data_IF_761607368879
#
_entry.id   IF_761607368879
#
_cell.length_a   1.000
_cell.length_b   1.000
_cell.length_c   1.000
_cell.angle_alpha   90.00
_cell.angle_beta   90.00
_cell.angle_gamma   90.00
#
_symmetry.space_group_name_H-M   'P 1'
#
loop_
_entity.id
_entity.type
_entity.pdbx_description
1 polymer ?
#
# COMPACT_ATOMS: atom_id res chain seq x y z
N UNK A 1 29.49 40.37 64.64
CA UNK A 1 29.47 39.04 64.40
C UNK A 1 28.19 38.54 63.93
N UNK A 2 27.80 38.21 62.61
CA UNK A 2 26.86 37.90 62.02
C UNK A 2 25.54 37.05 62.32
N UNK A 3 24.66 38.29 61.44
CA UNK A 3 23.12 37.34 61.36
C UNK A 3 22.87 37.36 60.10
N UNK A 4 22.64 36.07 59.87
CA UNK A 4 22.52 35.81 58.09
C UNK A 4 20.87 36.10 58.47
N UNK A 5 20.47 36.66 57.04
CA UNK A 5 19.23 36.53 56.89
C UNK A 5 18.99 35.74 55.25
N UNK A 6 18.36 35.01 55.71
CA UNK A 6 17.76 33.83 54.87
C UNK A 6 16.60 34.11 54.16
N UNK A 7 16.97 34.63 52.87
CA UNK A 7 16.16 34.74 51.45
C UNK A 7 15.16 33.41 51.34
N UNK A 8 13.49 33.23 51.66
CA UNK A 8 12.96 31.83 50.44
C UNK A 8 12.83 32.34 49.31
N UNK A 9 13.33 31.95 48.01
CA UNK A 9 12.93 31.89 46.72
C UNK A 9 11.81 30.77 46.84
N UNK A 10 10.37 31.57 46.55
CA UNK A 10 9.01 30.96 45.99
C UNK A 10 9.30 30.89 44.46
N UNK A 11 9.85 29.31 44.34
CA UNK A 11 9.58 29.41 42.31
C UNK A 11 8.50 28.63 41.78
N UNK A 12 7.86 29.37 41.24
CA UNK A 12 7.17 29.05 39.92
C UNK A 12 5.33 28.04 40.04
N UNK A 13 4.73 28.72 39.81
CA UNK A 13 3.15 27.95 39.63
C UNK A 13 3.15 26.90 38.63
N UNK A 14 2.46 25.98 38.05
CA UNK A 14 2.04 25.10 37.57
C UNK A 14 1.22 26.16 36.32
N UNK A 15 2.15 26.07 35.55
CA UNK A 15 0.21 26.26 34.27
C UNK A 15 -0.32 25.05 34.01
N UNK A 16 -1.10 24.53 34.14
CA UNK A 16 -2.19 23.62 33.39
C UNK A 16 -2.40 23.49 32.44
N UNK A 17 -1.99 23.46 31.23
CA UNK A 17 -2.76 23.66 30.14
C UNK A 17 -3.71 22.46 29.94
N UNK A 18 -5.22 23.13 30.27
CA UNK A 18 -6.26 22.14 29.91
C UNK A 18 -6.31 21.98 28.51
N UNK A 19 -5.90 20.22 27.51
CA UNK A 19 -6.25 20.32 26.16
C UNK A 19 -7.82 20.02 26.08
N UNK A 20 -8.89 21.07 25.48
CA UNK A 20 -10.16 20.99 25.23
C UNK A 20 -9.73 19.87 23.99
N UNK A 21 -10.11 18.59 23.93
CA UNK A 21 -10.97 17.73 23.24
C UNK A 21 -11.89 17.98 22.55
N UNK A 22 -12.02 18.69 21.08
CA UNK A 22 -13.07 19.36 20.59
C UNK A 22 -13.39 17.76 19.85
N UNK A 23 -14.46 17.04 20.64
CA UNK A 23 -15.50 16.36 20.00
C UNK A 23 -16.34 16.94 18.36
N UNK A 24 -15.07 16.54 17.13
CA UNK A 24 -16.16 17.16 16.17
C UNK A 24 -17.09 16.19 15.73
N UNK A 25 -18.13 16.78 14.88
CA UNK A 25 -19.18 15.94 14.38
C UNK A 25 -18.48 14.82 13.81
N UNK A 26 -19.14 13.47 13.58
CA UNK A 26 -18.65 12.81 12.49
C UNK A 26 -19.79 13.14 11.30
N UNK A 27 -18.34 13.87 10.48
CA UNK A 27 -18.74 13.65 9.13
C UNK A 27 -19.30 13.12 8.47
N UNK A 28 -19.61 12.46 7.81
CA UNK A 28 -19.99 11.36 6.51
C UNK A 28 -18.95 11.56 6.27
N UNK A 29 -18.22 10.04 5.41
CA UNK A 29 -16.92 10.11 4.77
C UNK A 29 -17.31 10.70 3.02
N UNK A 30 -17.04 11.96 2.50
CA UNK A 30 -17.28 12.65 1.36
C UNK A 30 -16.29 12.10 0.23
N UNK A 31 -16.75 11.88 -0.84
CA UNK A 31 -15.20 11.26 -1.70
C UNK A 31 -15.07 12.72 -1.97
N UNK A 32 -13.00 12.39 -1.99
CA UNK A 32 -12.49 12.91 -2.88
C UNK A 32 -12.93 13.30 -4.05
N UNK A 33 -13.04 14.55 -4.92
CA UNK A 33 -13.62 15.08 -6.24
C UNK A 33 -12.33 14.91 -6.81
N UNK A 34 -12.62 14.02 -7.42
CA UNK A 34 -12.07 13.84 -9.07
C UNK A 34 -11.02 14.95 -9.39
N UNK A 35 -9.52 14.62 -9.84
CA UNK A 35 -8.96 15.90 -10.38
C UNK A 35 -8.67 15.60 -11.57
N UNK A 36 -9.28 16.11 -12.92
CA UNK A 36 -8.69 16.21 -14.22
C UNK A 36 -7.05 16.98 -14.35
N UNK A 37 -6.00 15.69 -14.58
CA UNK A 37 -5.39 16.64 -14.81
C UNK A 37 -4.67 16.64 -16.49
N UNK A 38 -4.64 17.79 -16.94
CA UNK A 38 -4.43 18.03 -18.64
C UNK A 38 -3.51 16.76 -19.05
N UNK A 39 -3.31 15.93 -20.10
CA UNK A 39 -3.07 14.72 -20.45
C UNK A 39 -1.19 15.32 -21.02
N UNK A 40 -1.63 16.89 -21.53
CA UNK A 40 -0.81 17.48 -22.30
C UNK A 40 0.67 18.09 -21.01
N UNK A 41 0.10 18.27 -20.14
CA UNK A 41 0.73 18.93 -18.51
C UNK A 41 2.34 18.55 -18.42
N UNK A 42 3.42 18.84 -17.95
CA UNK A 42 4.46 18.57 -17.74
C UNK A 42 4.02 18.12 -16.09
N UNK A 43 4.78 16.44 -15.81
CA UNK A 43 4.74 15.91 -14.86
C UNK A 43 5.71 16.69 -13.46
N UNK A 44 5.36 16.99 -12.82
CA UNK A 44 6.56 17.96 -11.52
C UNK A 44 6.77 17.12 -10.56
N UNK A 45 8.04 17.14 -10.01
CA UNK A 45 8.44 16.79 -9.13
C UNK A 45 8.08 17.33 -7.79
N UNK A 46 7.67 16.33 -6.66
CA UNK A 46 6.98 17.36 -5.53
C UNK A 46 7.94 16.67 -4.41
N UNK A 47 8.71 17.53 -3.55
CA UNK A 47 9.23 17.46 -2.41
C UNK A 47 8.78 16.60 -1.35
N UNK A 48 9.41 15.71 -0.80
CA UNK A 48 8.59 15.19 0.49
C UNK A 48 8.95 16.47 1.45
N UNK A 49 7.90 16.88 2.32
CA UNK A 49 7.73 17.34 3.70
C UNK A 49 9.06 16.82 4.61
N UNK A 50 9.41 17.55 5.49
CA UNK A 50 10.20 17.13 6.74
C UNK A 50 9.82 15.66 7.26
N UNK A 51 10.59 14.91 7.93
CA UNK A 51 10.21 13.45 8.34
C UNK A 51 9.34 13.87 9.50
N UNK A 52 9.27 14.73 10.67
CA UNK A 52 8.06 15.48 11.50
C UNK A 52 6.83 15.75 10.73
N UNK A 53 7.19 16.54 10.24
CA UNK A 53 5.72 16.84 9.03
C UNK A 53 5.00 15.41 8.30
N UNK A 54 5.56 14.44 8.06
CA UNK A 54 5.68 13.25 7.69
C UNK A 54 4.79 12.21 8.97
N UNK A 55 5.46 12.23 9.82
CA UNK A 55 4.87 11.94 11.20
C UNK A 55 3.63 12.45 11.10
N UNK A 56 3.25 13.60 11.48
CA UNK A 56 2.28 14.23 11.81
C UNK A 56 1.14 13.67 10.78
N UNK A 57 1.18 13.83 9.54
CA UNK A 57 0.16 13.04 8.62
C UNK A 57 0.09 11.79 8.58
N UNK A 58 1.08 10.82 8.60
CA UNK A 58 0.34 9.43 8.82
C UNK A 58 -0.04 9.12 10.48
N UNK A 59 0.24 9.85 11.61
CA UNK A 59 -0.71 10.00 12.32
C UNK A 59 -1.85 9.77 12.98
N UNK A 60 -2.00 11.21 11.79
CA UNK A 60 -3.44 11.89 11.46
C UNK A 60 -3.73 10.54 10.68
N UNK A 61 -3.77 9.51 9.62
CA UNK A 61 -4.48 8.56 8.68
C UNK A 61 -4.54 8.06 10.45
N UNK A 62 -3.69 7.47 10.67
CA UNK A 62 -3.59 6.21 11.76
C UNK A 62 -5.05 6.19 12.46
N UNK A 63 -4.96 7.12 13.12
CA UNK A 63 -5.90 7.75 13.66
C UNK A 63 -7.33 7.31 13.59
N UNK A 64 -7.43 8.19 12.33
CA UNK A 64 -8.77 7.95 11.33
C UNK A 64 -9.02 6.79 10.83
N UNK A 65 -8.01 5.71 10.26
CA UNK A 65 -7.90 5.18 10.27
C UNK A 65 -8.89 3.76 11.19
N UNK A 66 -8.00 3.58 12.62
CA UNK A 66 -8.56 2.57 13.35
C UNK A 66 -10.12 3.62 13.71
N UNK A 67 -10.19 4.92 13.94
CA UNK A 67 -11.41 5.21 14.53
C UNK A 67 -12.81 4.59 13.17
N UNK A 68 -12.50 5.52 12.49
CA UNK A 68 -13.49 5.25 11.10
C UNK A 68 -13.59 4.19 10.24
N UNK A 69 -12.84 2.75 9.99
CA UNK A 69 -12.68 2.07 9.48
C UNK A 69 -12.91 0.36 10.61
N UNK A 70 -11.72 0.44 11.22
CA UNK A 70 -11.98 -0.49 12.00
C UNK A 70 -13.25 -0.92 13.11
N UNK A 71 -13.84 -0.14 13.64
CA UNK A 71 -15.30 -0.49 14.31
C UNK A 71 -16.25 -1.56 13.07
N UNK A 72 -16.40 -0.28 11.81
CA UNK A 72 -17.07 -0.98 10.75
C UNK A 72 -16.48 -2.54 10.36
N UNK A 73 -15.36 -2.93 10.00
CA UNK A 73 -15.38 -4.07 9.49
C UNK A 73 -15.17 -5.32 10.79
N UNK A 74 -15.29 -4.98 12.02
CA UNK A 74 -15.50 -5.56 13.17
C UNK A 74 -17.05 -6.11 13.26
N UNK A 75 -17.63 -4.82 13.05
CA UNK A 75 -19.08 -5.31 12.88
C UNK A 75 -19.69 -6.11 11.90
N UNK A 76 -19.55 -5.87 10.45
CA UNK A 76 -19.70 -6.31 9.45
C UNK A 76 -19.60 -7.30 9.47
N UNK A 77 -18.17 -8.04 9.89
CA UNK A 77 -17.50 -9.56 9.90
C UNK A 77 -18.40 -10.26 11.11
N UNK A 78 -19.00 -9.76 12.00
CA UNK A 78 -19.05 -9.71 13.34
C UNK A 78 -17.97 -10.83 14.39
N UNK A 79 -17.11 -9.37 14.42
CA UNK A 79 -15.81 -9.94 15.32
C UNK A 79 -16.23 -8.64 16.57
N UNK A 80 -16.25 -9.67 17.85
CA UNK A 80 -16.30 -9.31 19.33
C UNK A 80 -14.83 -8.76 19.37
N UNK A 81 -14.11 -9.81 19.07
CA UNK A 81 -12.43 -9.52 19.83
C UNK A 81 -11.42 -9.69 18.68
N UNK A 82 -10.39 -8.96 18.83
CA UNK A 82 -9.12 -9.42 17.02
C UNK A 82 -7.92 -9.03 17.94
N UNK A 83 -7.08 -10.11 18.16
CA UNK A 83 -6.47 -10.21 19.31
C UNK A 83 -4.91 -10.25 17.77
N UNK A 84 -3.99 -9.26 17.97
CA UNK A 84 -2.71 -9.13 17.09
C UNK A 84 -1.61 -9.73 18.07
N UNK A 85 -1.02 -10.68 18.26
CA UNK A 85 0.38 -10.83 18.62
C UNK A 85 1.04 -11.03 18.01
N UNK A 86 2.67 -10.37 18.20
CA UNK A 86 4.14 -10.74 17.48
C UNK A 86 5.35 -10.04 18.36
N UNK A 87 6.09 -10.62 17.92
CA UNK A 87 7.76 -10.56 18.24
C UNK A 87 8.19 -9.11 17.38
N UNK A 88 9.52 -8.89 18.01
CA UNK A 88 10.54 -7.70 17.11
C UNK A 88 10.92 -8.63 15.56
N UNK A 89 10.41 -8.27 14.91
CA UNK A 89 11.14 -8.59 14.03
C UNK A 89 10.16 -9.43 13.35
N UNK A 90 9.06 -9.94 13.33
CA UNK A 90 8.56 -10.93 13.47
C UNK A 90 6.95 -10.31 13.87
N UNK A 91 6.69 -9.54 13.07
CA UNK A 91 5.73 -8.66 13.05
C UNK A 91 4.43 -9.53 12.08
N UNK A 92 3.05 -9.30 12.33
CA UNK A 92 1.90 -9.37 12.00
C UNK A 92 1.76 -8.53 10.30
N UNK A 93 1.70 -8.63 9.63
CA UNK A 93 0.93 -7.69 7.76
C UNK A 93 0.32 -6.50 8.85
N UNK A 94 -0.62 -6.52 9.80
CA UNK A 94 -1.51 -5.32 10.27
C UNK A 94 -0.44 -4.43 10.78
N UNK A 95 0.66 -4.46 11.82
CA UNK A 95 1.35 -4.17 12.44
C UNK A 95 1.47 -2.25 11.89
N UNK A 96 1.94 -2.72 9.71
CA UNK A 96 2.17 -1.29 9.73
C UNK A 96 0.91 -0.11 9.43
N UNK A 97 -0.24 -1.00 9.70
CA UNK A 97 -1.20 -0.45 9.45
C UNK A 97 -2.04 0.01 10.91
N UNK A 98 -1.18 -0.36 11.92
CA UNK A 98 -2.14 0.39 13.86
C UNK A 98 -0.92 0.38 14.37
N UNK A 99 0.14 1.19 13.82
CA UNK A 99 1.30 1.71 14.66
C UNK A 99 1.51 2.81 14.50
N UNK A 100 1.81 3.95 15.13
CA UNK A 100 3.15 5.26 15.03
C UNK A 100 3.78 5.38 14.02
N UNK A 101 3.64 6.53 13.27
CA UNK A 101 4.86 6.41 12.41
C UNK A 101 6.34 6.36 13.23
N UNK A 102 6.54 6.86 14.08
CA UNK A 102 7.49 6.67 15.03
C UNK A 102 8.12 4.99 15.30
N UNK A 103 7.02 4.55 15.12
CA UNK A 103 7.15 3.32 15.79
C UNK A 103 7.60 1.83 14.38
N UNK A 104 8.72 1.62 14.60
CA UNK A 104 9.58 1.01 13.29
C UNK A 104 9.57 -0.80 13.73
N UNK A 105 9.37 -1.07 14.55
CA UNK A 105 8.91 -2.44 14.97
C UNK A 105 8.24 -2.82 15.73
N UNK A 106 7.94 -4.06 16.24
CA UNK A 106 7.26 -4.46 17.61
C UNK A 106 8.12 -4.28 18.39
N UNK A 107 8.28 -4.06 19.86
CA UNK A 107 9.15 -4.14 20.97
C UNK A 107 8.75 -5.65 21.83
N UNK A 108 9.80 -5.93 21.55
CA UNK A 108 9.65 -7.75 22.14
C UNK A 108 8.94 -8.36 22.21
N UNK A 109 7.79 -8.48 22.93
CA UNK A 109 6.12 -8.93 22.78
C UNK A 109 5.44 -7.78 22.65
N UNK A 110 4.62 -7.72 21.53
CA UNK A 110 3.57 -6.69 21.01
C UNK A 110 2.59 -7.65 21.34
N UNK A 111 1.15 -7.30 22.39
CA UNK A 111 -0.16 -8.02 22.15
C UNK A 111 -1.05 -6.43 22.21
N UNK A 112 -1.52 -6.41 21.19
CA UNK A 112 -2.72 -5.78 20.76
C UNK A 112 -4.38 -6.73 20.90
N UNK A 113 -4.79 -5.62 21.47
CA UNK A 113 -6.52 -6.55 21.47
C UNK A 113 -7.22 -4.88 21.57
N UNK A 114 -8.13 -5.97 20.10
CA UNK A 114 -9.33 -4.89 19.88
C UNK A 114 -10.95 -5.44 20.33
N UNK A 115 -11.67 -4.42 21.17
CA UNK A 115 -12.63 -5.42 21.57
C UNK A 115 -13.91 -4.39 21.05
N UNK A 116 -14.68 -4.90 20.30
CA UNK A 116 -16.13 -4.03 19.64
C UNK A 116 -17.20 -4.16 20.90
N UNK A 117 -17.59 -2.73 21.32
CA UNK A 117 -18.57 -2.79 22.35
C UNK A 117 -19.90 -2.59 21.77
N UNK A 118 -20.92 -2.66 23.06
CA UNK A 118 -22.37 -2.56 22.40
C UNK A 118 -22.75 -1.31 21.16
N UNK A 119 -22.45 -0.32 21.94
CA UNK A 119 -22.32 1.14 21.34
C UNK A 119 -21.46 1.17 20.08
N UNK A 120 -20.78 0.41 19.84
CA UNK A 120 -20.25 0.47 18.08
C UNK A 120 -19.31 0.65 18.42
N UNK A 121 -18.75 1.23 19.84
CA UNK A 121 -17.08 1.77 19.70
C UNK A 121 -16.18 0.61 20.13
N UNK A 122 -14.83 0.69 19.72
CA UNK A 122 -13.74 -0.09 19.97
C UNK A 122 -12.78 0.54 21.02
N UNK A 123 -12.96 -0.35 21.99
CA UNK A 123 -11.66 -0.38 23.19
C UNK A 123 -10.59 -0.91 22.31
N UNK A 124 -9.37 -0.35 22.59
CA UNK A 124 -7.84 -0.67 21.76
C UNK A 124 -6.67 -0.60 22.90
N UNK A 125 -6.16 -2.06 23.58
CA UNK A 125 -5.40 -2.41 24.81
C UNK A 125 -4.31 -2.58 23.80
N UNK A 126 -3.00 -2.33 24.64
CA UNK A 126 -1.61 -2.49 24.27
C UNK A 126 -1.33 -3.30 25.23
N UNK A 127 -0.98 -4.62 25.14
CA UNK A 127 -0.68 -5.40 25.89
C UNK A 127 1.33 -5.13 25.80
N UNK A 128 2.10 -4.55 26.35
CA UNK A 128 3.27 -4.43 25.88
C UNK A 128 3.19 -3.40 24.67
N UNK A 129 4.25 -2.64 24.60
CA UNK A 129 4.72 -1.77 23.68
C UNK A 129 4.58 -0.27 24.13
N UNK A 130 3.99 0.78 23.38
CA UNK A 130 3.40 2.20 23.72
C UNK A 130 1.94 2.46 23.49
N UNK A 131 1.48 3.58 23.72
CA UNK A 131 0.41 3.68 23.38
C UNK A 131 0.07 4.05 21.71
N UNK A 132 0.78 4.26 21.05
CA UNK A 132 1.22 4.70 19.91
C UNK A 132 0.80 5.51 19.32
N UNK A 133 1.01 6.94 19.74
CA UNK A 133 0.71 8.35 20.03
C UNK A 133 -0.47 8.10 20.55
N UNK A 134 -1.58 7.71 21.33
CA UNK A 134 -2.25 8.11 21.84
C UNK A 134 -4.16 6.75 21.17
N UNK A 135 -3.90 5.76 20.05
CA UNK A 135 -4.62 5.33 19.91
C UNK A 135 -4.86 3.77 20.67
N UNK A 136 -4.01 3.49 21.30
CA UNK A 136 -4.29 2.11 22.47
C UNK A 136 -3.99 2.98 23.55
N UNK A 137 -4.80 2.19 25.13
CA UNK A 137 -4.65 2.78 25.76
C UNK A 137 -3.65 1.48 26.59
N UNK A 138 -2.38 1.60 27.17
CA UNK A 138 -1.36 0.47 27.38
C UNK A 138 -1.89 -0.21 28.52
N UNK A 139 -2.51 -1.63 28.79
CA UNK A 139 -2.61 -2.47 29.37
C UNK A 139 -1.40 -2.90 30.54
N UNK A 140 -1.56 -2.74 31.64
CA UNK A 140 -0.21 -3.59 32.54
C UNK A 140 -0.97 -4.31 33.70
N UNK A 141 -0.24 -5.23 34.30
CA UNK A 141 -0.23 -6.10 35.46
C UNK A 141 0.08 -5.08 36.60
N UNK A 142 -1.24 -5.18 37.58
CA UNK A 142 -0.88 -4.49 38.91
C UNK A 142 0.01 -4.99 39.80
N UNK A 143 0.27 -6.91 39.11
CA UNK A 143 1.17 -7.15 40.30
C UNK A 143 2.52 -6.96 40.58
N UNK A 144 2.98 -6.70 41.81
CA UNK A 144 4.52 -6.67 41.62
C UNK A 144 5.70 -6.54 40.64
N UNK A 145 6.19 -6.07 40.71
CA UNK A 145 7.33 -6.61 39.30
C UNK A 145 8.72 -6.83 40.63
N UNK A 146 9.35 -8.20 40.54
CA UNK A 146 10.31 -8.06 40.92
C UNK A 146 11.58 -7.12 41.31
N UNK A 147 11.22 -6.08 40.38
CA UNK A 147 12.71 -5.14 40.55
C UNK A 147 12.36 -3.62 40.47
N UNK A 148 10.83 -3.62 39.71
CA UNK A 148 10.49 -2.11 40.11
C UNK A 148 8.76 -2.44 39.37
N UNK A 149 7.79 -1.19 39.52
CA UNK A 149 6.73 -1.26 39.76
C UNK A 149 6.00 -0.91 38.42
N UNK A 150 7.36 -0.20 37.19
CA UNK A 150 6.52 -0.24 35.67
C UNK A 150 7.80 -1.34 35.13
N UNK A 151 8.04 -2.46 35.27
CA UNK A 151 8.75 -3.42 34.44
C UNK A 151 7.47 -3.32 33.66
N UNK A 152 8.78 -3.85 32.13
CA UNK A 152 7.48 -4.85 31.16
C UNK A 152 7.34 -6.07 31.49
N UNK A 153 6.51 -6.37 30.78
CA UNK A 153 5.72 -7.83 31.40
C UNK A 153 6.58 -9.05 30.03
N UNK A 154 7.60 -9.27 31.26
CA UNK A 154 8.83 -10.71 30.73
C UNK A 154 7.99 -11.82 30.72
N UNK A 155 7.91 -13.01 29.97
CA UNK A 155 7.36 -14.30 30.14
C UNK A 155 5.70 -14.41 30.23
N UNK A 156 5.68 -15.50 31.19
CA UNK A 156 4.05 -16.23 31.35
C UNK A 156 3.05 -14.25 31.80
N UNK A 157 3.65 -13.58 32.41
CA UNK A 157 2.93 -12.69 33.05
C UNK A 157 1.92 -12.03 31.77
N UNK A 158 2.94 -11.97 30.52
CA UNK A 158 1.51 -11.01 29.36
C UNK A 158 0.54 -12.17 29.37
N UNK A 159 0.97 -13.25 29.04
CA UNK A 159 0.12 -13.87 28.57
C UNK A 159 -1.20 -14.32 29.73
N UNK A 160 -0.65 -14.46 31.18
CA UNK A 160 -1.88 -14.73 31.76
C UNK A 160 -2.60 -12.87 31.94
N UNK A 161 -2.23 -12.22 31.56
CA UNK A 161 -2.74 -10.51 31.89
C UNK A 161 -3.58 -10.99 30.42
N UNK A 162 -3.20 -11.44 29.41
CA UNK A 162 -4.25 -11.32 28.59
C UNK A 162 -5.29 -12.01 28.32
N UNK A 163 -5.43 -13.28 29.08
CA UNK A 163 -6.22 -14.53 29.64
C UNK A 163 -7.26 -13.83 30.32
N UNK A 164 -6.81 -13.26 31.56
CA UNK A 164 -7.84 -12.26 32.57
C UNK A 164 -8.26 -11.22 32.09
N UNK A 165 -8.29 -10.64 30.70
CA UNK A 165 -8.24 -9.57 29.85
C UNK A 165 -9.53 -10.19 29.00
N UNK A 166 -9.52 -11.09 28.77
CA UNK A 166 -9.88 -11.89 27.66
C UNK A 166 -11.33 -12.57 28.67
N UNK A 167 -11.13 -13.21 29.77
CA UNK A 167 -11.90 -13.32 30.76
C UNK A 167 -13.07 -12.57 30.77
N UNK A 168 -12.59 -11.40 31.54
CA UNK A 168 -13.22 -10.01 31.86
C UNK A 168 -13.74 -9.56 30.91
N UNK A 169 -13.14 -9.56 29.90
CA UNK A 169 -14.48 -8.94 28.31
C UNK A 169 -15.65 -9.97 28.03
N UNK A 170 -15.40 -11.46 28.16
CA UNK A 170 -16.29 -12.51 27.93
C UNK A 170 -16.38 -12.53 26.22
N UNK A 171 -15.74 -12.32 25.31
CA UNK A 171 -16.31 -11.77 24.13
C UNK A 171 -17.17 -13.32 23.44
N UNK A 172 -17.74 -12.96 22.84
CA UNK A 172 -18.50 -14.26 21.84
C UNK A 172 -17.90 -15.12 21.34
N UNK A 173 -16.79 -14.30 20.24
CA UNK A 173 -15.99 -14.56 19.52
C UNK A 173 -14.45 -13.82 19.55
N UNK A 174 -13.61 -14.10 19.25
CA UNK A 174 -12.12 -14.35 19.27
C UNK A 174 -11.36 -14.38 17.62
N UNK A 175 -10.79 -13.43 16.94
CA UNK A 175 -10.37 -13.71 15.60
C UNK A 175 -8.78 -13.35 15.65
N UNK A 176 -8.14 -14.51 15.21
CA UNK A 176 -6.80 -14.47 15.40
C UNK A 176 -6.50 -14.28 13.65
N UNK A 177 -5.06 -13.96 13.24
CA UNK A 177 -4.79 -13.83 11.89
C UNK A 177 -3.60 -15.14 11.39
N UNK A 178 -4.72 -16.13 11.37
CA UNK A 178 -3.86 -17.60 11.18
C UNK A 178 -4.25 -18.35 10.17
N UNK A 179 -4.78 -17.62 8.89
CA UNK A 179 -5.67 -17.82 7.57
C UNK A 179 -4.36 -18.63 6.68
N UNK A 180 -4.36 -20.01 6.59
CA UNK A 180 -3.30 -20.34 5.71
C UNK A 180 -3.28 -20.38 4.08
N UNK A 181 -4.06 -19.26 3.38
CA UNK A 181 -4.04 -19.08 1.71
C UNK A 181 -4.21 -17.25 2.27
N UNK A 182 -4.69 -16.68 2.98
CA UNK A 182 -3.76 -14.65 2.87
C UNK A 182 -3.01 -14.44 3.72
N UNK A 183 -2.50 -14.22 3.10
CA UNK A 183 -0.60 -13.79 4.22
C UNK A 183 -0.81 -12.56 4.63
N UNK A 184 -1.93 -11.88 3.97
CA UNK A 184 -1.87 -9.92 5.36
C UNK A 184 -3.17 -10.56 6.40
N UNK A 185 -3.26 -12.13 6.67
CA UNK A 185 -4.33 -12.18 7.72
C UNK A 185 -3.24 -13.84 8.22
N UNK A 186 -2.45 -13.82 7.89
CA UNK A 186 -1.29 -15.13 8.68
C UNK A 186 -0.33 -14.16 8.94
N UNK A 187 -0.04 -13.71 10.30
CA UNK A 187 0.89 -12.46 11.03
C UNK A 187 1.08 -13.48 12.19
N UNK A 188 0.54 -14.54 12.94
CA UNK A 188 1.11 -15.61 13.58
C UNK A 188 2.08 -16.57 13.19
N UNK A 189 3.25 -16.31 13.60
CA UNK A 189 4.32 -17.13 13.23
C UNK A 189 3.98 -18.44 14.45
N UNK A 190 4.39 -20.15 13.97
CA UNK A 190 3.69 -21.04 14.99
C UNK A 190 4.07 -20.91 16.15
N UNK A 191 5.06 -20.74 16.62
CA UNK A 191 5.79 -20.75 17.89
C UNK A 191 4.97 -19.86 19.28
N UNK A 192 4.36 -18.43 18.01
CA UNK A 192 3.50 -17.29 18.49
C UNK A 192 2.27 -17.80 19.09
N UNK A 193 1.99 -18.66 18.01
CA UNK A 193 0.54 -18.68 17.89
C UNK A 193 0.29 -20.31 18.81
N UNK A 194 1.29 -21.45 19.17
CA UNK A 194 1.02 -22.77 20.17
C UNK A 194 1.08 -21.89 21.40
N UNK A 195 1.82 -20.79 22.17
CA UNK A 195 2.10 -20.07 23.57
C UNK A 195 0.39 -19.10 23.51
N UNK A 196 -0.05 -18.66 22.08
CA UNK A 196 -1.29 -17.74 22.59
C UNK A 196 -2.19 -18.88 22.93
N UNK A 197 -2.51 -19.51 21.89
CA UNK A 197 -3.54 -20.85 22.33
C UNK A 197 -3.44 -21.46 23.59
N UNK A 198 -2.21 -21.93 24.11
CA UNK A 198 -1.99 -22.22 25.32
C UNK A 198 -2.68 -20.98 26.41
N UNK A 199 -2.15 -19.78 26.32
CA UNK A 199 -2.29 -18.64 27.31
C UNK A 199 -4.34 -18.69 27.21
N UNK A 200 -4.84 -18.90 26.42
CA UNK A 200 -6.01 -19.23 25.85
C UNK A 200 -6.97 -19.99 26.45
N UNK A 201 -6.30 -21.43 26.75
CA UNK A 201 -6.60 -22.58 27.05
C UNK A 201 -8.24 -22.61 26.53
N UNK A 202 -8.37 -23.55 26.76
CA UNK A 202 -9.37 -24.64 26.08
C UNK A 202 -11.22 -23.98 25.70
N UNK A 203 -11.56 -23.01 27.01
CA UNK A 203 -12.41 -22.56 26.70
C UNK A 203 -13.06 -21.82 25.93
N UNK A 204 -11.79 -20.51 26.07
CA UNK A 204 -11.61 -19.44 24.80
C UNK A 204 -11.02 -19.82 24.03
N UNK A 205 -10.21 -20.82 23.51
CA UNK A 205 -10.19 -21.23 22.40
C UNK A 205 -11.09 -21.67 21.46
N UNK A 206 -12.00 -22.33 22.08
CA UNK A 206 -13.40 -22.49 20.99
C UNK A 206 -13.82 -21.53 20.56
N UNK A 207 -14.00 -20.43 20.91
CA UNK A 207 -14.20 -19.02 20.30
C UNK A 207 -13.44 -18.25 19.35
N UNK A 208 -12.22 -19.07 19.40
CA UNK A 208 -11.67 -18.26 18.15
C UNK A 208 -12.18 -18.91 17.07
N UNK A 209 -11.95 -18.31 15.95
CA UNK A 209 -12.19 -17.86 14.36
C UNK A 209 -11.57 -17.70 13.56
N UNK A 210 -11.40 -17.95 12.30
CA UNK A 210 -10.75 -17.55 11.18
C UNK A 210 -11.76 -16.21 10.15
N UNK A 211 -11.43 -15.61 10.25
CA UNK A 211 -11.91 -14.43 9.18
C UNK A 211 -11.18 -12.90 8.54
N UNK A 212 -10.53 -13.70 7.74
CA UNK A 212 -9.35 -13.26 7.02
C UNK A 212 -9.68 -11.91 6.36
N UNK A 213 -11.10 -11.71 5.92
CA UNK A 213 -11.37 -9.98 5.70
C UNK A 213 -11.68 -9.53 6.71
N UNK A 214 -11.22 -9.57 7.48
CA UNK A 214 -11.13 -8.27 8.94
C UNK A 214 -9.21 -7.95 8.48
N UNK A 215 -8.85 -8.66 9.19
CA UNK A 215 -7.51 -8.01 8.10
C UNK A 215 -6.87 -7.44 6.98
N UNK A 216 -7.44 -8.19 5.82
CA UNK A 216 -7.00 -7.93 4.25
C UNK A 216 -7.46 -6.51 4.48
N UNK A 217 -9.17 -6.69 4.64
CA UNK A 217 -9.97 -5.25 4.30
C UNK A 217 -9.71 -4.06 5.66
N UNK A 218 -9.06 -4.32 6.16
CA UNK A 218 -8.46 -3.07 7.23
C UNK A 218 -6.72 -2.24 6.35
N UNK A 219 -6.35 -3.61 5.73
CA UNK A 219 -5.20 -3.01 5.06
C UNK A 219 -5.53 -2.46 3.92
N UNK A 220 -6.38 -2.88 3.01
CA UNK A 220 -7.09 -2.57 1.75
C UNK A 220 -7.72 -1.58 1.63
N UNK A 221 -8.48 -1.12 2.79
CA UNK A 221 -9.39 0.02 2.85
C UNK A 221 -8.76 1.53 3.00
N UNK A 222 -8.96 2.82 2.30
CA UNK A 222 -7.99 3.81 2.15
C UNK A 222 -9.04 4.83 2.33
N UNK A 223 -8.14 5.83 3.29
CA UNK A 223 -8.82 7.36 3.46
C UNK A 223 -9.44 7.86 2.70
N UNK A 224 -9.79 9.10 2.17
CA UNK A 224 -9.92 9.89 1.41
C UNK A 224 -8.82 11.09 1.63
N UNK A 225 -8.55 10.70 2.77
CA UNK A 225 -7.72 12.16 3.54
C UNK A 225 -6.06 11.92 2.88
N UNK A 226 -5.93 10.38 2.52
CA UNK A 226 -4.65 9.92 2.25
C UNK A 226 -4.04 10.47 0.70
N UNK A 227 -5.09 10.46 -0.33
CA UNK A 227 -5.18 10.74 -1.99
C UNK A 227 -4.79 11.69 -2.04
N UNK A 228 -4.60 13.48 -1.60
CA UNK A 228 -4.01 14.68 -2.00
C UNK A 228 -2.42 14.36 -1.30
N UNK A 229 -1.97 13.21 -0.88
CA UNK A 229 -0.80 13.11 -0.94
C UNK A 229 0.04 11.95 -2.28
N UNK A 230 -0.77 10.93 -2.07
CA UNK A 230 -0.61 10.09 -3.21
C UNK A 230 -0.52 10.55 -4.80
N UNK A 231 -1.68 11.15 -4.77
CA UNK A 231 -1.18 11.93 -5.89
C UNK A 231 0.14 12.48 -6.30
N UNK A 232 0.77 13.48 -5.31
CA UNK A 232 1.96 14.16 -5.58
C UNK A 232 2.82 13.54 -5.37
N UNK A 233 3.03 12.25 -4.98
CA UNK A 233 3.95 11.31 -4.99
C UNK A 233 3.97 10.54 -6.09
N UNK A 234 2.71 9.98 -7.06
CA UNK A 234 2.28 9.56 -8.31
C UNK A 234 2.93 10.78 -9.05
N UNK A 235 2.62 12.09 -9.26
CA UNK A 235 2.86 12.99 -10.07
C UNK A 235 4.77 12.85 -10.27
N UNK A 236 4.75 12.66 -8.93
CA UNK A 236 6.54 12.83 -8.64
C UNK A 236 7.16 11.04 -9.63
N UNK A 237 6.40 10.70 -9.59
CA UNK A 237 6.83 9.16 -10.16
C UNK A 237 6.59 8.99 -12.01
N UNK A 238 5.74 9.75 -12.23
CA UNK A 238 5.67 10.19 -13.72
C UNK A 238 6.67 10.91 -14.32
N UNK A 239 7.20 11.93 -13.14
CA UNK A 239 8.49 12.98 -13.78
C UNK A 239 9.65 12.24 -13.62
N UNK A 240 9.73 11.28 -12.61
CA UNK A 240 11.27 10.53 -13.09
C UNK A 240 11.36 9.69 -13.96
N UNK A 241 10.27 9.31 -14.02
CA UNK A 241 9.99 8.29 -15.53
C UNK A 241 10.19 9.09 -16.77
N UNK A 242 9.94 10.58 -17.11
CA UNK A 242 9.55 11.14 -18.05
C UNK A 242 11.44 11.79 -18.02
N UNK A 243 11.99 12.12 -17.19
CA UNK A 243 13.26 12.25 -16.74
C UNK A 243 14.31 11.36 -17.57
N UNK A 244 14.19 9.78 -17.05
CA UNK A 244 14.76 8.82 -17.07
C UNK A 244 14.85 8.56 -18.19
N UNK A 245 13.80 8.98 -19.19
CA UNK A 245 13.35 8.37 -20.74
C UNK A 245 13.38 9.17 -21.53
N UNK A 246 14.98 10.45 -21.13
CA UNK A 246 14.91 11.82 -21.55
C UNK A 246 16.48 11.53 -22.20
N UNK A 247 17.05 12.50 -22.91
CA UNK A 247 18.33 13.06 -22.95
C UNK A 247 19.03 13.54 -22.50
N UNK A 248 18.38 13.50 -20.89
CA UNK A 248 19.13 14.40 -19.53
C UNK A 248 19.91 12.99 -19.10
N UNK A 249 19.57 11.39 -19.40
CA UNK A 249 19.89 10.63 -19.00
C UNK A 249 20.58 9.85 -19.99
N UNK A 250 19.27 9.66 -21.12
CA UNK A 250 19.97 8.79 -22.21
C UNK A 250 20.68 8.96 -23.00
N UNK A 251 21.94 8.19 -23.53
CA UNK A 251 22.45 9.15 -24.48
C UNK A 251 22.70 7.81 -25.56
N UNK A 252 21.97 7.79 -26.53
CA UNK A 252 21.33 6.43 -27.63
C UNK A 252 22.98 5.46 -28.10
N UNK A 253 23.32 4.18 -27.98
CA UNK A 253 24.30 3.72 -28.57
C UNK A 253 25.52 4.12 -27.34
N UNK A 254 25.47 4.48 -26.25
CA UNK A 254 26.20 4.60 -25.04
C UNK A 254 25.74 4.37 -23.89
N UNK A 255 24.56 4.52 -23.40
CA UNK A 255 23.42 4.23 -22.16
C UNK A 255 22.72 2.54 -22.30
N UNK A 256 23.34 2.01 -21.32
CA UNK A 256 22.54 1.12 -21.18
C UNK A 256 21.39 0.72 -20.18
N UNK A 257 20.32 -0.15 -20.08
CA UNK A 257 19.26 0.06 -19.59
C UNK A 257 19.44 -0.31 -17.91
N UNK A 258 20.54 -0.85 -17.62
CA UNK A 258 21.14 -1.09 -15.87
C UNK A 258 21.63 0.14 -15.75
N UNK A 259 22.29 1.26 -16.53
CA UNK A 259 22.56 2.67 -16.13
C UNK A 259 21.23 3.54 -15.55
N UNK A 260 20.30 3.36 -16.92
CA UNK A 260 19.03 3.96 -16.34
C UNK A 260 18.06 3.34 -14.95
N UNK A 261 17.94 1.54 -14.50
CA UNK A 261 17.58 1.34 -13.50
C UNK A 261 18.58 1.77 -12.14
N UNK A 262 19.79 2.43 -11.79
CA UNK A 262 20.61 2.47 -11.18
C UNK A 262 20.43 3.77 -10.61
N UNK A 263 20.09 4.73 -12.54
CA UNK A 263 20.15 6.22 -11.92
C UNK A 263 18.60 6.41 -11.43
N UNK A 264 17.60 5.76 -11.76
CA UNK A 264 15.98 6.00 -11.26
C UNK A 264 15.81 6.24 -9.43
N UNK A 265 16.98 4.45 -9.17
CA UNK A 265 17.08 4.30 -7.63
C UNK A 265 17.34 5.30 -6.98
N UNK A 266 18.72 6.07 -7.74
CA UNK A 266 19.35 7.01 -6.89
C UNK A 266 18.82 8.16 -6.94
N UNK A 267 18.21 8.44 -8.06
CA UNK A 267 17.18 9.96 -8.55
C UNK A 267 16.19 9.99 -7.57
N UNK A 268 15.43 8.66 -6.73
CA UNK A 268 14.29 8.64 -5.73
C UNK A 268 14.79 8.76 -4.17
N UNK A 269 15.92 8.42 -4.46
CA UNK A 269 16.92 8.40 -2.86
C UNK A 269 16.98 9.53 -2.38
N UNK A 270 17.46 10.42 -3.53
CA UNK A 270 18.01 11.74 -3.26
C UNK A 270 16.87 13.06 -3.07
N UNK A 271 15.41 12.53 -3.74
CA UNK A 271 13.98 13.16 -3.57
C UNK A 271 13.87 12.75 -1.97
N UNK A 272 14.78 11.89 -1.44
CA UNK A 272 13.50 11.26 0.17
C UNK A 272 12.87 9.63 0.01
N UNK A 273 12.77 9.44 -1.36
CA UNK A 273 11.98 8.69 -1.10
C UNK A 273 12.26 6.90 -1.10
N UNK A 274 12.10 5.97 -0.68
CA UNK A 274 12.59 4.63 -1.13
C UNK A 274 12.41 3.33 -2.41
N UNK A 275 12.64 2.65 -2.64
CA UNK A 275 11.68 1.83 -3.53
C UNK A 275 11.75 0.15 -2.98
N UNK A 276 10.33 -0.34 -3.89
CA UNK A 276 10.28 -1.66 -3.20
C UNK A 276 10.20 -2.72 -3.61
N UNK A 277 11.53 -2.56 -4.81
CA UNK A 277 12.07 -3.40 -5.93
C UNK A 277 13.02 -3.14 -6.65
N UNK A 278 13.79 -3.25 -7.06
CA UNK A 278 14.78 -2.81 -8.58
C UNK A 278 13.83 -2.38 -9.91
N UNK A 279 13.94 -0.99 -10.21
CA UNK A 279 13.48 -0.60 -11.49
C UNK A 279 14.01 -1.55 -12.26
N UNK A 280 13.08 -2.29 -13.15
CA UNK A 280 13.03 -3.22 -14.49
C UNK A 280 13.38 -2.17 -15.75
N UNK A 281 14.16 -1.92 -16.96
CA UNK A 281 14.26 -1.25 -17.67
C UNK A 281 14.52 -2.31 -18.99
N UNK A 282 13.41 -2.57 -20.03
CA UNK A 282 13.38 -3.27 -21.00
C UNK A 282 13.52 -2.79 -21.99
N UNK A 283 13.81 -3.25 -23.45
CA UNK A 283 13.60 -2.64 -25.25
C UNK A 283 13.10 -3.80 -25.92
N UNK A 284 12.56 -3.02 -26.61
CA UNK A 284 12.10 -4.03 -27.69
C UNK A 284 12.27 -3.24 -29.32
N UNK A 285 13.22 -4.15 -29.83
CA UNK A 285 13.44 -3.41 -31.15
C UNK A 285 13.12 -4.38 -32.66
N UNK A 286 12.76 -3.66 -33.87
CA UNK A 286 13.10 -4.17 -35.44
C UNK A 286 13.83 -5.54 -35.55
N UNK A 287 15.17 -5.02 -34.97
CA UNK A 287 16.29 -6.43 -34.88
C UNK A 287 16.32 -6.88 -33.62
N UNK A 288 17.73 -7.55 -33.43
CA UNK A 288 17.90 -8.78 -32.62
C UNK A 288 18.34 -7.90 -31.22
N UNK A 289 17.50 -7.97 -30.11
CA UNK A 289 18.45 -7.72 -28.75
C UNK A 289 19.44 -8.44 -27.97
N UNK A 290 20.48 -8.10 -27.85
CA UNK A 290 21.32 -9.33 -27.24
C UNK A 290 21.00 -9.90 -26.25
N UNK A 291 21.17 -11.53 -26.26
CA UNK A 291 20.46 -12.11 -25.56
C UNK A 291 21.64 -12.33 -24.01
N UNK A 292 22.57 -11.80 -24.14
CA UNK A 292 23.78 -11.87 -22.97
C UNK A 292 24.55 -10.41 -22.76
N UNK A 293 25.31 -10.08 -21.92
CA UNK A 293 25.96 -8.90 -21.48
C UNK A 293 24.81 -7.26 -21.24
N UNK A 294 25.46 -6.59 -21.22
CA UNK A 294 24.87 -4.96 -21.77
C UNK A 294 24.11 -4.92 -22.87
N UNK A 295 22.66 -4.12 -22.51
CA UNK A 295 21.89 -4.22 -23.02
C UNK A 295 21.87 -3.10 -23.25
N UNK A 296 22.59 -2.26 -24.34
CA UNK A 296 22.67 -0.90 -24.95
C UNK A 296 21.51 -0.51 -25.57
N UNK A 297 21.19 1.16 -24.87
CA UNK A 297 19.96 1.74 -25.66
C UNK A 297 20.08 2.46 -26.83
N UNK A 298 19.63 1.79 -27.89
CA UNK A 298 19.62 2.18 -29.61
C UNK A 298 18.40 3.20 -30.07
N UNK A 299 18.97 3.83 -31.41
CA UNK A 299 17.68 4.45 -31.82
C UNK A 299 16.81 3.41 -32.85
N UNK A 300 15.38 3.84 -32.21
CA UNK A 300 14.42 3.01 -32.69
C UNK A 300 14.37 2.24 -31.77
N UNK A 301 14.58 1.79 -30.61
CA UNK A 301 14.27 1.28 -29.77
C UNK A 301 13.09 1.63 -28.85
N UNK A 302 11.76 0.91 -28.80
CA UNK A 302 10.68 0.90 -28.08
C UNK A 302 11.31 0.55 -26.41
N UNK A 303 11.57 1.33 -25.34
CA UNK A 303 11.55 1.21 -24.18
C UNK A 303 10.07 0.91 -23.18
N UNK A 304 10.72 0.15 -22.06
CA UNK A 304 10.08 0.05 -21.01
C UNK A 304 10.31 0.29 -19.69
N UNK A 305 9.62 0.75 -18.66
CA UNK A 305 10.32 0.28 -17.35
C UNK A 305 9.03 0.47 -16.40
N UNK A 306 9.29 -0.38 -15.57
CA UNK A 306 8.68 -0.77 -14.68
C UNK A 306 8.75 -0.20 -12.92
N UNK A 307 8.77 0.91 -12.43
CA UNK A 307 8.98 0.96 -11.42
C UNK A 307 7.98 1.64 -10.54
N UNK A 308 8.47 1.20 -8.86
CA UNK A 308 7.52 1.35 -7.75
C UNK A 308 8.66 2.15 -6.76
N UNK A 309 7.99 3.25 -6.35
CA UNK A 309 8.81 3.86 -5.11
C UNK A 309 7.94 4.00 -4.07
N UNK A 310 8.49 4.05 -2.74
CA UNK A 310 7.57 4.00 -1.35
C UNK A 310 7.81 5.46 -1.12
N UNK A 311 7.10 6.06 0.03
CA UNK A 311 7.04 7.47 0.39
C UNK A 311 5.88 7.24 1.66
N UNK A 312 6.07 7.68 2.59
CA UNK A 312 4.77 7.75 4.04
C UNK A 312 4.37 6.77 3.97
N UNK A 313 4.84 5.20 3.93
CA UNK A 313 4.32 4.21 3.84
C UNK A 313 3.14 3.77 2.93
N UNK A 314 3.43 4.24 1.70
CA UNK A 314 2.75 4.47 0.92
C UNK A 314 3.56 3.85 -0.15
N UNK A 315 3.08 2.96 -1.15
CA UNK A 315 3.62 2.32 -2.76
C UNK A 315 2.93 2.85 -3.37
N UNK A 316 3.60 2.64 -4.98
CA UNK A 316 2.99 3.05 -5.86
C UNK A 316 3.90 1.41 -6.96
N UNK A 317 3.25 1.56 -8.21
CA UNK A 317 3.77 0.80 -9.30
C UNK A 317 3.20 1.10 -10.79
N UNK A 318 4.32 1.31 -11.34
CA UNK A 318 4.02 2.71 -12.59
C UNK A 318 4.96 1.85 -13.42
N UNK A 319 4.11 1.61 -14.90
CA UNK A 319 5.29 0.89 -16.06
C UNK A 319 4.36 2.13 -17.15
N UNK A 320 5.94 2.62 -17.85
CA UNK A 320 5.59 3.65 -19.17
C UNK A 320 6.46 3.12 -20.00
N UNK A 321 6.28 3.71 -21.02
CA UNK A 321 6.92 3.21 -22.69
C UNK A 321 7.11 4.30 -23.01
N UNK A 322 8.55 4.33 -23.65
CA UNK A 322 9.17 5.15 -24.33
C UNK A 322 9.90 5.12 -25.71
N UNK A 323 10.34 5.90 -26.49
CA UNK A 323 10.50 5.91 -27.74
C UNK A 323 11.76 6.36 -28.20
N UNK A 324 13.39 5.73 -28.66
CA UNK A 324 14.36 6.58 -29.38
C UNK A 324 14.10 6.97 -30.58
N UNK A 325 14.22 8.15 -30.62
CA UNK A 325 13.68 8.66 -31.26
C UNK A 325 14.90 7.89 -32.79
N UNK A 326 14.57 7.53 -34.17
CA UNK A 326 15.86 7.51 -35.30
C UNK A 326 16.13 8.93 -35.70
N UNK A 327 17.49 9.22 -36.50
CA UNK A 327 17.45 10.57 -37.17
C UNK A 327 16.37 11.01 -38.44
N UNK A 328 15.98 11.85 -37.97
CA UNK A 328 14.81 12.97 -38.73
C UNK A 328 13.18 12.12 -38.47
N UNK A 329 13.67 11.55 -37.38
CA UNK A 329 12.21 11.55 -36.58
C UNK A 329 11.43 12.46 -35.84
N UNK A 330 10.35 12.74 -35.51
CA UNK A 330 9.75 13.73 -34.71
C UNK A 330 8.65 12.80 -33.25
N UNK A 331 8.69 11.77 -33.55
CA UNK A 331 7.50 10.88 -32.72
C UNK A 331 8.11 9.51 -32.92
N UNK A 332 6.94 8.56 -32.32
CA UNK A 332 7.23 7.20 -32.89
C UNK A 332 6.45 6.86 -33.72
N UNK A 333 6.98 5.91 -34.06
CA UNK A 333 6.22 5.30 -35.75
C UNK A 333 4.53 4.92 -35.26
N UNK A 334 3.90 4.80 -36.36
CA UNK A 334 2.33 4.82 -36.26
C UNK A 334 1.61 3.24 -35.75
N UNK A 335 2.25 2.27 -36.16
CA UNK A 335 2.20 0.89 -35.73
C UNK A 335 2.58 0.89 -33.99
N UNK A 336 3.62 1.31 -33.65
CA UNK A 336 3.87 1.67 -31.93
C UNK A 336 2.94 2.57 -31.40
N UNK A 337 2.42 3.83 -32.03
CA UNK A 337 1.38 4.68 -31.17
C UNK A 337 -0.54 3.89 -31.65
N UNK A 338 0.03 2.72 -32.14
CA UNK A 338 -1.45 2.12 -32.29
C UNK A 338 -1.18 0.64 -31.10
N UNK A 339 -0.10 0.41 -30.63
CA UNK A 339 -0.25 -0.16 -29.94
C UNK A 339 -0.17 -0.04 -28.83
N UNK A 340 0.49 1.00 -28.54
CA UNK A 340 0.00 2.18 -26.92
C UNK A 340 -1.58 2.06 -26.93
N UNK A 341 -2.23 2.71 -27.79
CA UNK A 341 -3.92 2.63 -28.10
C UNK A 341 -4.57 1.76 -27.80
N UNK A 342 -4.00 0.25 -28.44
CA UNK A 342 -4.07 -0.93 -27.73
C UNK A 342 -4.72 -1.24 -26.73
N UNK A 343 -3.30 -0.81 -25.80
CA UNK A 343 -2.69 -1.26 -24.14
C UNK A 343 -3.77 -0.40 -23.52
N UNK A 344 -4.28 1.28 -23.78
CA UNK A 344 -5.09 1.76 -23.55
C UNK A 344 -6.67 1.76 -23.29
N UNK A 345 -7.12 1.34 -24.49
CA UNK A 345 -8.14 0.56 -24.42
C UNK A 345 -8.41 -0.58 -23.40
N UNK A 346 -7.69 -1.50 -23.31
CA UNK A 346 -7.28 -2.37 -22.27
C UNK A 346 -7.94 -2.30 -21.28
N UNK A 347 -7.04 -0.65 -20.23
CA UNK A 347 -6.94 -0.20 -19.78
C UNK A 347 -8.64 0.18 -19.07
N UNK A 348 -9.12 0.75 -20.27
CA UNK A 348 -10.46 1.17 -20.57
C UNK A 348 -11.14 0.48 -20.00
N UNK A 349 -11.28 -0.86 -20.59
CA UNK A 349 -12.56 -2.33 -20.70
C UNK A 349 -11.74 -2.59 -18.77
N UNK A 350 -11.18 -2.85 -18.62
CA UNK A 350 -10.93 -3.56 -17.04
C UNK A 350 -11.42 -2.23 -16.26
N UNK A 351 -10.87 -1.22 -16.46
CA UNK A 351 -11.96 -0.04 -15.47
C UNK A 351 -13.18 0.26 -15.33
N UNK A 352 -13.78 0.02 -16.61
CA UNK A 352 -15.19 -0.51 -16.98
C UNK A 352 -15.79 -1.85 -15.75
N UNK A 353 -15.45 -2.41 -15.53
CA UNK A 353 -15.55 -4.28 -15.52
C UNK A 353 -15.39 -3.75 -13.78
N UNK A 354 -14.24 -3.37 -13.24
CA UNK A 354 -13.92 -3.26 -11.97
C UNK A 354 -15.48 -2.80 -11.21
N UNK A 355 -16.14 -3.22 -11.00
CA UNK A 355 -17.42 -2.86 -10.53
C UNK A 355 -17.25 -3.25 -8.87
N UNK A 356 -17.55 -2.46 -7.81
CA UNK A 356 -17.43 -3.55 -6.24
C UNK A 356 -18.83 -4.34 -6.54
N UNK A 357 -18.23 -5.50 -5.62
CA UNK A 357 -19.32 -6.04 -5.15
C UNK A 357 -19.11 -7.51 -6.07
N UNK A 358 -18.23 -7.28 -6.94
CA UNK A 358 -17.42 -8.15 -8.16
C UNK A 358 -16.56 -8.63 -7.08
N UNK A 359 -16.31 -10.61 -7.63
CA UNK A 359 -14.73 -10.92 -7.58
C UNK A 359 -13.71 -10.39 -8.66
N UNK A 360 -11.96 -10.32 -7.88
CA UNK A 360 -11.43 -10.48 -8.89
C UNK A 360 -11.38 -11.02 -10.06
N UNK A 361 -11.35 -12.85 -10.15
CA UNK A 361 -11.89 -13.61 -11.16
C UNK A 361 -12.83 -13.31 -11.78
N UNK A 362 -13.98 -12.42 -11.42
CA UNK A 362 -15.08 -11.83 -12.26
C UNK A 362 -14.79 -11.48 -13.25
N UNK A 363 -14.50 -10.10 -12.63
CA UNK A 363 -13.63 -8.82 -13.11
C UNK A 363 -12.59 -9.35 -14.45
N UNK A 364 -11.89 -10.16 -13.88
CA UNK A 364 -10.92 -10.80 -15.20
C UNK A 364 -11.43 -11.31 -16.15
N UNK A 365 -12.63 -12.67 -16.12
CA UNK A 365 -13.32 -12.67 -16.97
C UNK A 365 -14.23 -12.37 -17.78
N UNK A 366 -14.76 -11.14 -17.39
CA UNK A 366 -15.47 -10.13 -18.16
C UNK A 366 -14.66 -8.77 -18.67
N UNK A 367 -13.47 -8.64 -18.63
CA UNK A 367 -12.23 -8.14 -19.06
C UNK A 367 -12.00 -8.57 -20.52
N UNK A 368 -11.48 -10.02 -19.87
CA UNK A 368 -10.99 -10.97 -21.14
C UNK A 368 -12.05 -11.06 -22.32
N UNK A 369 -13.54 -11.15 -22.00
CA UNK A 369 -14.67 -11.30 -22.31
C UNK A 369 -14.76 -10.51 -23.35
N UNK A 370 -14.40 -8.88 -23.13
CA UNK A 370 -14.83 -7.92 -24.06
C UNK A 370 -13.41 -7.51 -24.63
N UNK A 371 -11.97 -7.83 -24.21
CA UNK A 371 -11.16 -7.63 -24.72
C UNK A 371 -10.55 -8.42 -26.22
N UNK A 372 -11.13 -10.00 -26.16
CA UNK A 372 -11.21 -10.90 -26.99
C UNK A 372 -12.42 -10.18 -28.17
N UNK A 373 -13.15 -10.17 -27.92
CA UNK A 373 -14.72 -8.91 -28.61
C UNK A 373 -14.00 -7.99 -29.44
N UNK A 374 -13.43 -7.11 -29.06
CA UNK A 374 -12.35 -6.19 -29.29
C UNK A 374 -11.37 -6.63 -30.23
N UNK A 375 -11.15 -7.34 -30.24
CA UNK A 375 -9.67 -8.11 -30.98
C UNK A 375 -8.42 -7.64 -30.18
N UNK A 376 -8.22 -7.43 -29.00
CA UNK A 376 -7.25 -6.81 -28.44
C UNK A 376 -6.27 -8.20 -28.38
N UNK A 377 -5.04 -8.67 -28.81
CA UNK A 377 -4.29 -9.90 -27.88
C UNK A 377 -3.40 -9.11 -26.83
N UNK A 378 -4.02 -9.93 -25.80
CA UNK A 378 -3.10 -9.23 -24.24
C UNK A 378 -3.44 -10.22 -23.35
N UNK A 379 -2.88 -9.73 -22.00
CA UNK A 379 -2.78 -10.10 -20.86
C UNK A 379 -3.31 -9.25 -19.28
N UNK A 380 -4.30 -9.27 -18.59
CA UNK A 380 -4.45 -8.63 -17.86
C UNK A 380 -3.81 -8.90 -16.26
N UNK A 381 -3.04 -8.02 -15.38
CA UNK A 381 -2.54 -8.26 -14.31
C UNK A 381 -2.47 -7.35 -13.61
N UNK A 382 -3.55 -7.42 -12.82
CA UNK A 382 -3.95 -5.98 -11.88
C UNK A 382 -4.23 -6.68 -10.56
N UNK A 383 -3.62 -5.64 -9.40
CA UNK A 383 -3.30 -5.63 -8.20
C UNK A 383 -3.85 -5.01 -6.99
N UNK A 384 -4.06 -4.78 -5.98
CA UNK A 384 -4.19 -3.92 -4.87
C UNK A 384 -2.96 -3.17 -4.47
N UNK A 385 -3.49 -2.15 -4.18
CA UNK A 385 -1.59 -1.40 -3.55
C UNK A 385 -1.91 -0.33 -3.02
N UNK A 386 -0.72 0.27 -2.10
CA UNK A 386 -1.00 1.28 -0.83
C UNK A 386 0.07 0.89 0.31
N UNK A 387 -0.54 0.35 1.03
CA UNK A 387 0.61 0.29 2.24
C UNK A 387 1.81 -1.42 1.80
N UNK A 388 1.39 -1.70 1.04
CA UNK A 388 2.43 -2.64 0.07
C UNK A 388 2.16 -2.70 -1.20
N UNK A 389 3.11 -2.54 -2.36
CA UNK A 389 3.11 -2.59 -3.73
C UNK A 389 2.12 -3.72 -4.43
N UNK A 390 2.27 -5.58 -4.11
CA UNK A 390 1.22 -6.07 -4.08
C UNK A 390 0.51 -6.01 -2.95
N UNK A 391 -0.68 -5.33 -2.88
CA UNK A 391 -1.74 -5.19 -1.65
C UNK A 391 -2.79 -5.97 -1.07
N UNK A 392 -3.49 -5.70 -0.03
CA UNK A 392 -4.28 -6.71 -0.09
C UNK A 392 -5.62 -6.38 -0.37
N UNK A 393 -6.35 -7.48 -1.04
CA UNK A 393 -7.29 -7.57 -1.35
C UNK A 393 -7.48 -8.11 -3.12
N UNK A 394 -8.71 -7.80 -4.22
CA UNK A 394 -8.33 -8.70 -4.77
C UNK A 394 -7.88 -8.60 -6.19
N UNK A 395 -7.25 -9.93 -6.67
CA UNK A 395 -6.23 -10.06 -7.51
C UNK A 395 -6.88 -10.22 -8.98
N UNK A 396 -6.56 -9.60 -9.86
CA UNK A 396 -7.46 -9.37 -11.10
C UNK A 396 -6.30 -10.41 -12.05
N UNK A 397 -6.10 -11.24 -12.12
CA UNK A 397 -5.48 -11.87 -13.24
C UNK A 397 -3.97 -11.90 -12.74
N UNK A 398 -3.30 -12.59 -13.97
CA UNK A 398 -1.49 -12.36 -13.60
C UNK A 398 -1.25 -12.83 -14.95
N UNK A 399 0.41 -12.43 -15.40
CA UNK A 399 1.12 -12.83 -16.54
C UNK A 399 0.98 -14.08 -17.14
N UNK A 400 0.75 -15.38 -16.07
CA UNK A 400 0.46 -16.58 -15.93
C UNK A 400 -0.50 -17.17 -15.95
N UNK A 401 -1.84 -16.38 -15.28
CA UNK A 401 -3.10 -17.12 -14.98
C UNK A 401 -4.34 -15.58 -15.70
N UNK A 402 -4.44 -16.44 -16.60
CA UNK A 402 -5.69 -15.63 -17.26
C UNK A 402 -6.93 -16.39 -17.13
N UNK A 403 -7.01 -17.64 -16.93
CA UNK A 403 -8.52 -18.72 -16.34
C UNK A 403 -8.84 -18.43 -15.22
N UNK A 404 -8.02 -17.41 -14.26
CA UNK A 404 -8.69 -17.11 -12.74
C UNK A 404 -7.36 -17.08 -11.89
N UNK A 405 -7.53 -16.73 -10.31
CA UNK A 405 -6.33 -16.92 -9.44
C UNK A 405 -6.99 -17.36 -8.43
N UNK A 406 -7.23 -18.37 -8.03
CA UNK A 406 -7.93 -19.35 -6.74
C UNK A 406 -7.71 -18.44 -5.52
N UNK A 407 -8.37 -18.20 -4.59
CA UNK A 407 -8.32 -17.42 -3.27
C UNK A 407 -8.15 -16.19 -3.56
N UNK A 408 -7.19 -15.44 -4.39
CA UNK A 408 -6.73 -13.92 -4.07
C UNK A 408 -8.01 -13.61 -5.36
N UNK A 409 -7.94 -13.89 -6.20
CA UNK A 409 -8.94 -13.86 -7.26
C UNK A 409 -10.34 -13.62 -6.99
N UNK A 410 -10.84 -14.73 -5.67
CA UNK A 410 -12.22 -14.53 -5.10
C UNK A 410 -12.72 -13.56 -4.30
N UNK A 411 -11.13 -12.77 -3.68
CA UNK A 411 -11.95 -11.77 -2.58
C UNK A 411 -12.34 -10.62 -3.73
N UNK A 412 -13.36 -9.98 -3.00
CA UNK A 412 -14.70 -8.84 -3.43
C UNK A 412 -13.64 -7.84 -3.72
N UNK A 413 -13.95 -6.73 -4.29
CA UNK A 413 -13.76 -5.88 -4.50
C UNK A 413 -14.36 -4.54 -3.86
N UNK A 414 -13.56 -4.21 -3.04
CA UNK A 414 -14.77 -2.60 -2.64
C UNK A 414 -14.05 -1.30 -2.95
N UNK A 415 -15.15 -0.31 -2.43
CA UNK A 415 -15.23 0.71 -2.70
C UNK A 415 -13.91 1.32 -1.61
N UNK A 416 -13.12 2.27 -2.11
CA UNK A 416 -12.27 3.12 -0.68
C UNK A 416 -11.22 2.42 -1.04
N UNK A 417 -10.69 1.53 -2.45
CA UNK A 417 -9.80 0.83 -2.46
C UNK A 417 -8.88 1.01 -3.53
N UNK A 418 -7.36 1.00 -3.75
CA UNK A 418 -6.59 1.65 -4.77
C UNK A 418 -5.59 0.20 -5.24
N UNK A 419 -5.73 0.45 -6.53
CA UNK A 419 -5.57 -0.61 -7.57
C UNK A 419 -4.19 -0.14 -8.42
N UNK A 420 -3.04 -0.95 -8.92
CA UNK A 420 -2.70 -0.82 -10.06
C UNK A 420 -3.11 -1.44 -10.97
N UNK A 421 -3.15 -0.90 -12.46
CA UNK A 421 -4.05 -1.20 -13.39
C UNK A 421 -2.92 -1.50 -14.34
N UNK A 422 -2.42 -2.55 -13.89
CA UNK A 422 -1.67 -3.71 -15.13
C UNK A 422 -2.06 -4.29 -15.77
N UNK A 423 -1.49 -4.43 -17.35
CA UNK A 423 -1.88 -5.16 -18.56
C UNK A 423 -0.80 -5.05 -19.84
N UNK A 424 -1.14 -5.27 -20.72
CA UNK A 424 -0.47 -5.20 -22.00
C UNK A 424 -1.20 -5.92 -23.10
N UNK A 425 -1.21 -4.83 -24.39
CA UNK A 425 -1.28 -5.89 -25.16
C UNK A 425 -0.38 -5.77 -26.11
N UNK A 426 -0.58 -6.83 -27.38
CA UNK A 426 0.78 -7.44 -28.25
C UNK A 426 0.11 -6.92 -29.80
N UNK A 427 1.06 -5.66 -30.32
CA UNK A 427 0.58 -5.48 -31.67
C UNK A 427 1.57 -6.01 -32.96
N UNK A 428 1.09 -6.28 -33.75
CA UNK A 428 2.27 -6.75 -34.96
C UNK A 428 2.46 -4.98 -35.46
N UNK A 429 3.82 -5.06 -35.31
CA UNK A 429 4.52 -3.42 -35.62
C UNK A 429 4.84 -3.35 -37.10
N UNK A 430 4.17 -2.92 -38.15
CA UNK A 430 4.58 -2.85 -39.59
C UNK A 430 5.71 -1.74 -39.87
N UNK A 431 6.08 -1.43 -39.40
CA UNK A 431 7.49 -0.82 -39.27
C UNK A 431 8.79 -1.45 -39.10
N UNK A 432 8.21 -3.04 -37.91
CA UNK A 432 9.47 -3.82 -37.96
C UNK A 432 9.24 -5.58 -38.44
N UNK A 433 8.32 -4.71 -40.13
CA UNK A 433 8.30 -6.12 -40.88
C UNK A 433 7.02 -7.35 -40.39
N UNK A 434 6.12 -6.25 -39.31
CA UNK A 434 4.82 -7.26 -38.46
C UNK A 434 5.48 -8.06 -37.33
N UNK A 435 6.60 -8.17 -36.83
CA UNK A 435 7.55 -8.21 -35.72
C UNK A 435 6.10 -7.41 -34.91
N UNK A 436 5.77 -8.07 -34.04
CA UNK A 436 5.10 -8.19 -32.90
C UNK A 436 5.91 -7.35 -31.93
N UNK A 437 5.14 -5.99 -31.09
CA UNK A 437 5.67 -5.20 -30.15
C UNK A 437 4.91 -5.41 -28.55
N UNK A 438 5.43 -5.58 -27.53
CA UNK A 438 4.38 -5.77 -26.51
C UNK A 438 4.41 -4.03 -25.39
N UNK A 439 3.10 -3.93 -25.42
CA UNK A 439 2.78 -2.51 -25.20
C UNK A 439 2.50 -2.60 -24.05
N UNK A 440 3.25 -2.82 -22.64
CA UNK A 440 2.91 -3.03 -21.27
C UNK A 440 2.87 -1.99 -20.78
N UNK A 441 1.98 -1.54 -19.77
CA UNK A 441 1.14 -0.16 -19.02
C UNK A 441 0.87 -0.40 -17.70
N UNK A 442 0.92 -0.02 -16.61
CA UNK A 442 0.68 0.31 -15.43
C UNK A 442 0.37 1.52 -14.82
N UNK A 443 -0.50 1.73 -14.17
CA UNK A 443 -1.35 2.94 -13.73
C UNK A 443 -1.64 3.05 -12.81
N UNK A 444 -1.67 3.83 -11.56
CA UNK A 444 -2.43 3.87 -10.79
C UNK A 444 -4.36 4.36 -10.42
N UNK A 445 -5.37 3.85 -9.98
CA UNK A 445 -6.15 3.78 -9.94
C UNK A 445 -7.04 3.84 -8.46
N UNK A 446 -7.93 3.92 -8.27
CA UNK A 446 -8.90 4.43 -7.22
C UNK A 446 -10.03 4.34 -7.75
N UNK A 447 -10.69 3.13 -6.28
CA UNK A 447 -12.73 3.41 -5.92
C UNK A 447 -12.64 4.79 -5.27
N UNK A 448 -13.09 5.40 -5.49
CA UNK A 448 -13.84 6.52 -4.15
C UNK A 448 -14.51 5.68 -3.58
N UNK A 449 -15.31 6.84 -2.39
CA UNK A 449 -16.44 5.74 -1.40
C UNK A 449 -17.84 5.42 -2.02
N UNK A 450 -18.18 5.77 -3.08
CA UNK A 450 -19.60 5.87 -3.83
C UNK A 450 -18.66 4.17 -5.05
N UNK A 451 -17.47 3.86 -5.36
CA UNK A 451 -17.22 2.65 -6.17
C UNK A 451 -16.78 3.71 -7.50
N UNK A 452 -16.92 4.41 -7.71
CA UNK A 452 -16.61 5.36 -8.77
C UNK A 452 -14.72 5.24 -9.10
N UNK A 453 -14.77 5.14 -10.16
CA UNK A 453 -12.95 4.52 -10.41
C UNK A 453 -12.50 5.88 -11.22
N UNK A 454 -11.18 5.94 -10.90
CA UNK A 454 -10.63 7.28 -11.19
C UNK A 454 -8.96 6.87 -11.07
N UNK A 455 -8.25 7.57 -12.34
CA UNK A 455 -6.69 7.42 -12.20
C UNK A 455 -6.74 8.34 -10.57
N UNK A 456 -5.38 8.35 -10.37
CA UNK A 456 -4.74 9.03 -9.07
C UNK A 456 -4.28 10.02 -9.60
N UNK A 457 -3.53 10.07 -10.69
CA UNK A 457 -2.65 11.20 -11.58
C UNK A 457 -3.38 11.11 -12.54
N UNK A 458 -3.09 10.58 -13.65
CA UNK A 458 -3.17 10.18 -15.07
C UNK A 458 -2.52 8.80 -15.56
N UNK A 459 -3.32 8.30 -16.81
CA UNK A 459 -2.45 7.17 -17.58
C UNK A 459 -1.72 8.24 -18.50
N UNK A 460 -0.55 7.16 -19.00
CA UNK A 460 0.25 7.31 -20.10
C UNK A 460 -0.51 7.03 -21.71
N UNK A 461 -1.46 8.20 -22.59
CA UNK A 461 -1.04 8.04 -23.91
C UNK A 461 -0.15 8.38 -24.94
N UNK A 462 0.77 8.94 -24.28
CA UNK A 462 2.00 9.22 -25.24
C UNK A 462 3.25 8.51 -25.13
N UNK A 463 3.96 8.09 -25.69
CA UNK A 463 5.35 8.13 -25.34
C UNK A 463 6.31 9.25 -24.93
N UNK A 464 7.61 8.74 -23.72
CA UNK A 464 8.24 9.23 -23.80
C UNK A 464 9.54 9.14 -24.86
N UNK A 465 9.74 10.72 -25.15
CA UNK A 465 11.01 10.64 -26.52
C UNK A 465 12.39 10.80 -25.85
N UNK A 466 13.10 9.93 -26.19
CA UNK A 466 14.70 10.37 -26.32
C UNK A 466 14.94 10.53 -27.83
N UNK A 467 15.78 11.92 -27.79
CA UNK A 467 16.00 12.70 -29.45
C UNK A 467 17.44 12.10 -29.90
#
# INVERSE_FOLDING_TARGET
MTHLAHRKCRFGGTVALALSLSSGPAGGLTAQKPVHVPDDAPAQIHPLPTLREQAVEQQEWLELRIGRVLPKLMAEYDVRMWILSMREYAEDPVFWSITSPTTFAARRRSIYVFTRQDDGTVERLALGGTSQGGVFEAYRSTRPAPTQPTAELVGNEQWRLLRELVEDRDPENIVLNIDPDWAFSDGLHAGEREVLEEALGPELLRRVKREPRLAMNYIALRLPEMMPRYRKIEETVHAVISEAFSNAVITPGETTIEDVEWWMRQRVRDLGYTVWFQANVDVQRAGEVPSSGPTVIERGDLLWTDFGVVALNLHTDTQHLGYVLREGETGAPAGLQQCLANSNRLQDILMEHMEPGLSGNTILANTLAQMRAEGINGTVYTHPIGDHGHGAGPLIGRWDGQEGVPVRGDAILLPSTWHSIELQATTPIPEWGGKPASCRQEEEAYLDTEGQRHWVFRRQDRFHLVW
#
